data_IF_863678282033
#
_entry.id   IF_863678282033
#
_cell.length_a   1.000
_cell.length_b   1.000
_cell.length_c   1.000
_cell.angle_alpha   90.00
_cell.angle_beta   90.00
_cell.angle_gamma   90.00
#
_symmetry.space_group_name_H-M   'P 1'
#
loop_
_entity.id
_entity.type
_entity.pdbx_description
1 polymer ?
#
# COMPACT_ATOMS: atom_id res chain seq x y z
N UNK A 1 55.33 20.14 -36.35
CA UNK A 1 55.06 19.14 -35.59
C UNK A 1 53.81 18.83 -34.84
N UNK A 2 54.01 19.39 -33.42
CA UNK A 2 53.73 19.24 -32.31
C UNK A 2 52.18 20.15 -32.22
N UNK A 3 51.87 21.02 -32.97
CA UNK A 3 50.20 21.62 -33.33
C UNK A 3 49.28 20.91 -33.66
N UNK A 4 49.47 20.12 -34.47
CA UNK A 4 48.72 19.53 -34.93
C UNK A 4 48.58 17.79 -34.09
N UNK A 5 49.39 17.53 -33.24
CA UNK A 5 49.44 16.28 -32.79
C UNK A 5 48.48 16.84 -31.28
N UNK A 6 48.54 18.02 -31.01
CA UNK A 6 47.85 18.77 -30.05
C UNK A 6 46.13 18.93 -30.38
N UNK A 7 45.98 19.48 -31.29
CA UNK A 7 44.98 19.49 -31.59
C UNK A 7 43.61 18.30 -32.23
N UNK A 8 44.81 17.00 -32.69
CA UNK A 8 43.99 15.97 -32.60
C UNK A 8 43.72 15.11 -31.59
N UNK A 9 44.76 15.41 -30.35
CA UNK A 9 44.03 15.20 -29.37
C UNK A 9 42.89 15.81 -28.44
N UNK A 10 42.38 16.80 -28.66
CA UNK A 10 41.60 17.59 -27.96
C UNK A 10 40.26 17.22 -28.66
N UNK A 11 40.23 17.20 -29.88
CA UNK A 11 39.65 16.74 -30.37
C UNK A 11 39.12 14.88 -29.97
N UNK A 12 39.71 13.98 -29.80
CA UNK A 12 39.58 12.86 -29.32
C UNK A 12 39.25 13.11 -27.59
N UNK A 13 39.44 13.85 -26.90
CA UNK A 13 38.46 14.26 -25.64
C UNK A 13 37.26 14.48 -26.08
N UNK A 14 37.17 15.77 -26.81
CA UNK A 14 35.82 15.80 -27.37
C UNK A 14 34.96 14.89 -27.68
N UNK A 15 35.41 14.10 -28.07
CA UNK A 15 34.33 13.18 -28.57
C UNK A 15 33.95 11.91 -27.75
N UNK A 16 35.44 11.49 -27.21
CA UNK A 16 35.26 10.51 -25.82
C UNK A 16 34.02 11.50 -24.66
N UNK A 17 34.50 12.42 -24.60
CA UNK A 17 33.46 13.02 -23.43
C UNK A 17 32.16 13.08 -23.97
N UNK A 18 32.06 13.44 -25.39
CA UNK A 18 30.22 13.52 -26.04
C UNK A 18 29.73 11.90 -26.26
N UNK A 19 31.11 11.12 -26.39
CA UNK A 19 30.09 9.77 -26.07
C UNK A 19 29.84 9.44 -24.84
N UNK A 20 30.16 9.79 -23.81
CA UNK A 20 30.19 9.73 -22.50
C UNK A 20 28.71 10.12 -22.19
N UNK A 21 28.68 11.59 -22.53
CA UNK A 21 27.47 12.28 -22.13
C UNK A 21 25.80 11.78 -22.81
N UNK A 22 26.01 10.92 -23.90
CA UNK A 22 25.19 10.34 -24.83
C UNK A 22 24.86 8.97 -23.97
N UNK A 23 26.24 8.36 -23.35
CA UNK A 23 25.97 7.20 -22.87
C UNK A 23 25.09 7.22 -21.44
N UNK A 24 25.14 8.59 -20.84
CA UNK A 24 24.68 8.76 -19.75
C UNK A 24 23.08 9.11 -20.16
N UNK A 25 22.87 10.15 -21.17
CA UNK A 25 21.71 10.34 -21.50
C UNK A 25 20.63 9.00 -22.14
N UNK A 26 21.66 8.45 -22.57
CA UNK A 26 20.53 6.83 -22.85
C UNK A 26 20.53 6.13 -21.70
N UNK A 27 21.29 6.04 -20.58
CA UNK A 27 20.53 5.38 -19.41
C UNK A 27 19.92 6.35 -18.70
N UNK A 28 19.62 7.28 -19.02
CA UNK A 28 18.89 8.35 -18.16
C UNK A 28 17.04 8.24 -18.80
N UNK A 29 17.35 8.17 -20.04
CA UNK A 29 16.26 9.06 -20.91
C UNK A 29 15.82 7.61 -21.76
N UNK A 30 16.43 6.58 -21.96
CA UNK A 30 16.72 5.37 -23.11
C UNK A 30 16.74 6.18 -24.57
N UNK A 31 16.34 5.38 -25.43
CA UNK A 31 16.73 6.23 -26.80
C UNK A 31 15.48 6.10 -27.87
N UNK A 32 15.46 6.63 -29.40
CA UNK A 32 14.37 6.42 -29.96
C UNK A 32 14.26 4.95 -30.95
N UNK A 33 15.25 4.37 -30.97
CA UNK A 33 15.76 2.85 -31.55
C UNK A 33 15.39 2.11 -30.53
N UNK A 34 15.56 1.97 -29.34
CA UNK A 34 14.69 1.03 -28.15
C UNK A 34 13.90 1.00 -27.50
N UNK A 35 13.33 2.09 -27.97
CA UNK A 35 11.68 2.56 -27.68
C UNK A 35 10.89 2.03 -28.78
N UNK A 36 10.96 2.21 -29.68
CA UNK A 36 10.81 1.62 -31.13
C UNK A 36 10.50 -0.14 -31.02
N UNK A 37 11.74 -0.96 -30.78
CA UNK A 37 12.12 -1.64 -30.60
C UNK A 37 11.22 -2.81 -29.54
N UNK A 38 11.00 -2.07 -28.23
CA UNK A 38 10.46 -2.33 -27.04
C UNK A 38 8.82 -2.18 -27.86
N UNK A 39 8.79 -1.03 -28.42
CA UNK A 39 7.29 -1.15 -29.28
C UNK A 39 6.58 -2.53 -29.88
N UNK A 40 7.63 -2.40 -30.66
CA UNK A 40 7.67 -3.87 -31.49
C UNK A 40 7.43 -4.96 -30.77
N UNK A 41 8.49 -5.39 -29.73
CA UNK A 41 8.28 -6.35 -29.03
C UNK A 41 7.32 -6.84 -28.28
N UNK A 42 6.36 -5.30 -27.20
CA UNK A 42 5.43 -5.21 -27.19
C UNK A 42 4.10 -5.85 -28.11
N UNK A 43 4.08 -5.24 -29.23
CA UNK A 43 2.70 -5.49 -29.55
C UNK A 43 2.37 -7.12 -29.92
N UNK A 44 4.17 -7.34 -30.27
CA UNK A 44 3.79 -9.00 -30.66
C UNK A 44 3.88 -9.48 -29.57
N UNK A 45 4.48 -9.51 -28.62
CA UNK A 45 3.90 -10.68 -27.25
C UNK A 45 2.44 -10.43 -26.82
N UNK A 46 1.84 -8.71 -27.01
CA UNK A 46 0.41 -8.75 -26.32
C UNK A 46 -0.33 -9.60 -27.68
N UNK A 47 -0.28 -9.83 -28.93
CA UNK A 47 -0.83 -10.07 -29.62
C UNK A 47 -1.00 -11.82 -29.52
N UNK A 48 0.59 -12.19 -29.41
CA UNK A 48 1.06 -13.89 -29.28
C UNK A 48 0.09 -14.31 -27.91
N UNK A 49 0.25 -13.78 -26.28
CA UNK A 49 -0.14 -14.31 -25.77
C UNK A 49 -1.52 -13.79 -25.13
N UNK A 50 -2.00 -12.90 -25.77
CA UNK A 50 -3.02 -12.43 -25.25
C UNK A 50 -4.29 -11.07 -26.37
N UNK A 51 -4.10 -12.30 -27.60
CA UNK A 51 -4.48 -11.19 -28.95
C UNK A 51 -6.14 -12.39 -28.77
N UNK A 52 -6.56 -12.61 -27.76
CA UNK A 52 -7.98 -12.96 -27.96
C UNK A 52 -8.58 -11.84 -26.74
N UNK A 53 -7.70 -11.06 -25.98
CA UNK A 53 -8.09 -9.70 -25.51
C UNK A 53 -8.54 -8.79 -25.84
N UNK A 54 -9.17 -7.84 -25.33
CA UNK A 54 -8.89 -6.46 -25.90
C UNK A 54 -7.73 -5.59 -25.04
N UNK A 55 -7.45 -5.52 -24.89
CA UNK A 55 -5.87 -5.12 -23.89
C UNK A 55 -5.11 -4.01 -25.01
N UNK A 56 -5.89 -2.86 -24.35
CA UNK A 56 -5.11 -1.47 -24.68
C UNK A 56 -4.10 -0.68 -23.73
N UNK A 57 -3.00 -0.02 -24.67
CA UNK A 57 -1.83 0.12 -23.83
C UNK A 57 -2.25 1.69 -23.44
N UNK A 58 -2.52 1.73 -22.27
CA UNK A 58 -2.75 3.06 -21.69
C UNK A 58 -1.26 3.87 -21.31
N UNK A 59 -0.08 3.33 -21.03
CA UNK A 59 1.08 4.08 -20.97
C UNK A 59 2.09 2.89 -21.09
N UNK A 60 3.31 3.56 -21.71
CA UNK A 60 4.12 3.16 -21.94
C UNK A 60 5.32 4.32 -21.90
N UNK A 61 6.54 3.80 -21.20
CA UNK A 61 7.64 4.27 -20.68
C UNK A 61 9.01 3.90 -20.50
N UNK A 62 10.22 4.70 -20.35
CA UNK A 62 11.45 4.39 -19.89
C UNK A 62 11.70 4.25 -18.24
N UNK A 63 12.39 3.40 -17.52
CA UNK A 63 12.24 3.49 -16.67
C UNK A 63 14.13 2.96 -16.29
N UNK A 64 14.43 4.19 -15.98
CA UNK A 64 16.44 4.62 -15.51
C UNK A 64 16.50 3.45 -14.83
N UNK A 65 15.74 2.98 -13.51
CA UNK A 65 15.46 2.18 -12.65
C UNK A 65 16.11 0.56 -13.13
N UNK A 66 15.87 0.30 -13.93
CA UNK A 66 15.71 -1.50 -14.40
C UNK A 66 16.46 -1.45 -15.98
N UNK A 67 16.67 0.29 -16.61
CA UNK A 67 17.22 0.28 -17.58
C UNK A 67 16.37 -0.43 -18.77
N UNK A 68 15.00 -0.44 -18.80
CA UNK A 68 14.31 -0.90 -19.68
C UNK A 68 12.69 0.46 -20.12
N UNK A 69 12.09 -0.70 -20.64
CA UNK A 69 11.00 0.18 -20.70
C UNK A 69 9.60 -1.13 -20.22
N UNK A 70 8.43 -0.47 -20.03
CA UNK A 70 7.43 -0.72 -19.40
C UNK A 70 6.17 -0.29 -20.14
N UNK A 71 5.04 -1.66 -20.18
CA UNK A 71 3.61 -0.80 -20.22
C UNK A 71 2.52 -1.19 -19.70
N UNK A 72 1.83 -0.25 -19.20
CA UNK A 72 0.95 -0.46 -18.29
C UNK A 72 -0.52 -0.24 -19.48
N UNK A 73 -1.19 -1.65 -19.04
CA UNK A 73 -2.67 -1.94 -20.11
C UNK A 73 -4.16 -2.40 -19.42
N UNK A 74 -5.08 -2.20 -19.80
CA UNK A 74 -5.46 -2.23 -19.98
C UNK A 74 -7.20 -2.66 -20.75
N UNK A 75 -8.48 -3.59 -20.40
CA UNK A 75 -8.90 -3.59 -20.92
C UNK A 75 -10.37 -2.98 -20.92
N UNK A 76 -11.46 -3.04 -21.95
CA UNK A 76 -12.32 -2.17 -21.93
C UNK A 76 -13.73 -3.11 -21.83
N UNK A 77 -13.50 -4.15 -21.66
CA UNK A 77 -14.57 -4.95 -21.70
C UNK A 77 -14.65 -5.73 -20.24
N UNK A 78 -13.11 -5.78 -18.98
CA UNK A 78 -12.59 -6.02 -18.04
C UNK A 78 -12.43 -4.90 -16.84
N UNK A 79 -13.28 -4.89 -16.44
CA UNK A 79 -12.53 -3.40 -15.20
C UNK A 79 -11.24 -4.16 -13.95
N UNK A 80 -11.19 -5.42 -14.08
CA UNK A 80 -10.09 -6.09 -13.05
C UNK A 80 -8.79 -6.65 -14.18
N UNK A 81 -9.20 -6.82 -15.35
CA UNK A 81 -7.78 -6.81 -16.20
C UNK A 81 -7.48 -5.67 -16.69
N UNK A 82 -6.29 -5.57 -15.82
CA UNK A 82 -4.84 -4.48 -15.89
C UNK A 82 -3.80 -5.15 -15.09
N UNK A 83 -2.58 -4.46 -16.08
CA UNK A 83 -1.34 -5.42 -16.11
C UNK A 83 -0.10 -4.23 -16.56
N UNK A 84 1.00 -4.81 -16.11
CA UNK A 84 2.26 -4.19 -16.47
C UNK A 84 3.24 -5.36 -17.04
N UNK A 85 3.35 -5.00 -18.64
CA UNK A 85 4.42 -5.27 -19.26
C UNK A 85 6.11 -4.97 -19.35
N UNK A 86 6.66 -5.48 -18.54
CA UNK A 86 8.49 -5.10 -18.39
C UNK A 86 8.96 -5.83 -19.78
N UNK A 87 10.06 -4.85 -20.34
CA UNK A 87 10.80 -5.04 -21.33
C UNK A 87 12.36 -4.25 -21.88
N UNK A 88 13.03 -4.97 -22.02
CA UNK A 88 14.74 -4.69 -21.78
C UNK A 88 14.99 -4.01 -23.21
N UNK A 89 15.86 -2.74 -23.12
CA UNK A 89 16.39 -2.20 -24.14
C UNK A 89 16.53 -2.66 -25.79
N UNK A 90 16.35 -4.42 -26.31
CA UNK A 90 15.86 -4.70 -27.45
C UNK A 90 14.48 -5.09 -27.34
N UNK A 91 13.08 -4.86 -26.90
CA UNK A 91 12.13 -5.43 -26.67
C UNK A 91 11.60 -6.46 -26.34
N UNK A 92 12.84 -7.59 -25.89
CA UNK A 92 12.47 -9.00 -25.08
C UNK A 92 11.49 -8.70 -23.90
N UNK A 93 10.66 -9.39 -23.83
CA UNK A 93 9.92 -9.11 -22.02
C UNK A 93 10.66 -10.10 -21.29
N UNK A 94 10.78 -9.04 -20.22
CA UNK A 94 11.61 -9.53 -19.09
C UNK A 94 10.70 -9.95 -18.11
N UNK A 95 9.80 -9.78 -17.87
CA UNK A 95 8.27 -9.40 -16.86
C UNK A 95 6.99 -9.27 -17.19
N UNK A 96 5.77 -9.95 -16.93
CA UNK A 96 4.55 -9.90 -16.75
C UNK A 96 3.74 -10.28 -15.67
N UNK A 97 2.80 -9.13 -15.13
CA UNK A 97 2.31 -9.30 -13.90
C UNK A 97 1.08 -9.99 -14.04
N UNK A 98 0.46 -10.42 -15.43
CA UNK A 98 -0.85 -11.04 -14.90
C UNK A 98 -1.32 -12.08 -14.43
N UNK A 99 -0.37 -13.16 -14.24
CA UNK A 99 -0.81 -13.82 -13.63
C UNK A 99 -0.81 -13.52 -11.98
N UNK A 100 0.14 -12.11 -11.44
CA UNK A 100 -0.44 -11.78 -9.79
C UNK A 100 -1.10 -10.93 -9.86
N UNK A 101 -2.01 -10.09 -11.23
CA UNK A 101 -2.65 -8.77 -10.58
C UNK A 101 -4.36 -9.56 -11.44
N UNK A 102 -4.18 -10.40 -12.22
CA UNK A 102 -5.27 -10.94 -13.42
C UNK A 102 -5.69 -11.94 -12.18
N UNK A 103 -4.80 -12.96 -12.57
CA UNK A 103 -5.33 -14.72 -12.10
C UNK A 103 -5.22 -14.66 -10.69
N UNK A 104 -4.12 -14.15 -9.98
CA UNK A 104 -4.04 -13.77 -8.71
C UNK A 104 -4.94 -12.82 -7.76
N UNK A 105 -6.06 -12.02 -8.68
CA UNK A 105 -6.95 -10.98 -8.20
C UNK A 105 -6.80 -10.02 -7.44
N UNK A 106 -5.26 -9.70 -7.87
CA UNK A 106 -4.69 -8.41 -6.98
C UNK A 106 -5.73 -7.10 -7.58
N UNK A 107 -6.07 -6.65 -8.83
CA UNK A 107 -6.77 -5.83 -9.40
C UNK A 107 -8.31 -5.51 -8.47
N UNK A 108 -8.97 -6.92 -8.75
CA UNK A 108 -9.83 -6.82 -7.61
C UNK A 108 -9.96 -6.83 -6.37
N UNK A 109 -9.54 -7.08 -5.82
CA UNK A 109 -8.78 -7.34 -4.08
C UNK A 109 -8.74 -5.57 -4.09
N UNK A 110 -7.91 -4.45 -5.03
CA UNK A 110 -7.77 -3.50 -4.66
C UNK A 110 -8.96 -2.44 -5.39
N UNK A 111 -10.06 -2.93 -5.83
CA UNK A 111 -11.37 -2.77 -6.18
C UNK A 111 -11.99 -2.71 -5.26
N UNK A 112 -12.50 -3.51 -4.64
CA UNK A 112 -13.13 -4.04 -3.56
C UNK A 112 -12.61 -3.51 -1.78
N UNK A 113 -11.03 -3.42 -2.02
CA UNK A 113 -10.58 -2.85 -0.68
C UNK A 113 -10.99 -1.31 -0.91
N UNK A 114 -11.25 -0.44 -2.34
CA UNK A 114 -11.81 1.18 -2.29
C UNK A 114 -12.87 1.43 -2.30
N UNK A 115 -13.88 0.33 -2.52
CA UNK A 115 -15.24 0.27 -2.34
C UNK A 115 -15.52 0.51 -0.57
N UNK A 116 -14.61 -0.08 0.07
CA UNK A 116 -14.72 -0.38 1.42
C UNK A 116 -14.21 1.17 2.19
N UNK A 117 -13.08 1.62 1.41
CA UNK A 117 -12.07 2.65 1.71
C UNK A 117 -13.21 4.19 2.12
N UNK A 118 -14.08 4.00 0.29
CA UNK A 118 -14.77 5.16 0.67
C UNK A 118 -16.16 4.94 1.29
N UNK A 119 -16.22 3.89 1.83
CA UNK A 119 -17.67 4.06 2.97
C UNK A 119 -17.14 4.76 4.24
N UNK A 120 -15.78 3.98 4.85
CA UNK A 120 -14.96 4.80 5.70
C UNK A 120 -14.65 5.72 5.94
N UNK A 121 -13.67 6.27 5.00
CA UNK A 121 -13.51 7.73 4.48
C UNK A 121 -14.98 8.68 4.55
N UNK A 122 -16.05 7.86 4.43
CA UNK A 122 -17.54 9.10 4.47
C UNK A 122 -17.53 9.21 6.28
N UNK A 123 -17.66 8.74 6.92
CA UNK A 123 -17.30 9.16 8.18
C UNK A 123 -16.08 9.81 8.35
N UNK A 124 -14.87 8.74 8.72
CA UNK A 124 -13.58 9.30 9.09
C UNK A 124 -13.16 10.69 8.86
N UNK A 125 -13.39 10.99 7.56
CA UNK A 125 -13.14 12.19 6.94
C UNK A 125 -14.46 13.56 6.91
N UNK A 126 -15.16 13.09 7.73
CA UNK A 126 -16.66 13.32 7.46
C UNK A 126 -16.10 15.41 8.60
N UNK A 127 -16.61 16.57 8.45
CA UNK A 127 -16.62 17.68 9.11
C UNK A 127 -17.30 17.62 10.95
N UNK A 128 -17.96 16.06 10.79
CA UNK A 128 -18.49 15.90 11.50
C UNK A 128 -17.94 14.77 12.84
N UNK A 129 -16.51 14.49 12.46
CA UNK A 129 -15.61 14.10 12.78
C UNK A 129 -15.33 14.89 13.75
N UNK A 130 -15.19 14.54 15.34
CA UNK A 130 -14.90 15.57 16.46
C UNK A 130 -12.93 15.10 16.58
N UNK A 131 -12.54 14.54 16.39
CA UNK A 131 -11.61 13.66 17.23
C UNK A 131 -10.33 14.21 15.65
N UNK A 132 -9.05 14.85 16.37
CA UNK A 132 -7.73 15.13 15.33
C UNK A 132 -7.18 14.44 15.20
N UNK A 133 -6.62 13.62 13.87
CA UNK A 133 -5.93 12.65 13.68
C UNK A 133 -5.28 12.88 12.33
N UNK A 134 -4.08 12.01 12.45
CA UNK A 134 -3.38 12.44 10.84
C UNK A 134 -2.98 10.85 10.65
N UNK A 135 -3.52 9.85 11.16
CA UNK A 135 -3.77 8.52 10.75
C UNK A 135 -5.11 7.87 10.73
N UNK A 136 -5.87 8.22 9.75
CA UNK A 136 -7.54 7.71 9.87
C UNK A 136 -7.54 6.64 8.52
N UNK A 137 -8.30 5.70 8.98
CA UNK A 137 -8.85 4.91 7.58
C UNK A 137 -9.27 3.69 7.88
N UNK A 138 -10.40 3.04 6.99
CA UNK A 138 -10.71 1.40 6.77
C UNK A 138 -10.32 0.90 5.30
N UNK A 139 -9.91 -0.68 6.37
CA UNK A 139 -9.29 -1.50 5.03
C UNK A 139 -10.03 -2.71 5.41
N UNK A 140 -9.71 -3.60 3.83
CA UNK A 140 -10.27 -4.98 4.43
C UNK A 140 -9.12 -6.08 4.41
N UNK A 141 -9.02 -6.50 5.39
CA UNK A 141 -7.93 -7.45 5.60
C UNK A 141 -8.02 -8.86 4.59
N UNK A 142 -7.22 -9.17 3.47
CA UNK A 142 -6.79 -9.96 2.66
C UNK A 142 -5.91 -11.38 3.02
N UNK A 143 -6.36 -12.86 2.79
CA UNK A 143 -5.58 -13.73 3.04
C UNK A 143 -4.22 -13.23 2.44
N UNK A 144 -3.11 -13.67 2.68
CA UNK A 144 -1.84 -12.84 1.78
C UNK A 144 -1.35 -14.91 1.94
N UNK A 145 -0.11 -15.06 0.66
CA UNK A 145 0.11 -16.12 0.43
C UNK A 145 1.24 -16.00 1.76
N UNK A 146 1.30 -16.88 2.72
CA UNK A 146 1.91 -17.26 4.26
C UNK A 146 3.25 -17.40 3.44
N UNK A 147 4.10 -16.23 4.90
CA UNK A 147 5.62 -16.76 4.30
C UNK A 147 5.87 -17.46 5.51
N UNK A 148 6.53 -18.72 5.27
CA UNK A 148 7.36 -20.18 5.75
C UNK A 148 7.54 -19.43 7.21
N UNK A 149 6.55 -19.51 8.39
CA UNK A 149 6.78 -19.46 9.77
C UNK A 149 6.10 -18.27 10.52
N UNK A 150 4.90 -17.49 9.59
CA UNK A 150 3.87 -16.82 9.99
C UNK A 150 2.63 -17.84 10.83
N UNK A 151 2.93 -17.73 11.61
CA UNK A 151 1.95 -18.40 12.99
C UNK A 151 0.95 -17.10 13.55
N UNK A 152 0.71 -16.35 12.78
CA UNK A 152 -0.74 -15.37 13.12
C UNK A 152 -2.24 -15.74 12.23
N UNK A 153 -3.14 -15.56 13.40
CA UNK A 153 -4.20 -15.98 13.07
C UNK A 153 -4.90 -15.56 11.76
N UNK A 154 -4.99 -15.28 10.49
CA UNK A 154 -5.59 -15.15 9.78
C UNK A 154 -7.11 -15.51 9.31
N UNK A 155 -7.65 -15.97 9.98
CA UNK A 155 -9.50 -16.46 9.84
C UNK A 155 -10.14 -16.19 9.80
N UNK A 156 -9.95 -14.91 10.17
CA UNK A 156 -11.00 -13.31 9.46
C UNK A 156 -10.59 -12.82 8.45
N UNK A 157 -9.00 -13.11 7.48
CA UNK A 157 -9.30 -12.52 6.45
C UNK A 157 -9.66 -13.13 5.05
N UNK A 158 -10.23 -11.74 4.47
CA UNK A 158 -10.76 -12.63 3.06
C UNK A 158 -10.16 -13.30 2.52
N UNK A 159 -10.21 -14.75 1.78
CA UNK A 159 -9.87 -15.53 0.74
C UNK A 159 -9.51 -14.90 -0.44
N UNK A 160 -8.78 -14.43 -1.28
CA UNK A 160 -8.78 -14.13 -2.67
C UNK A 160 -9.47 -14.88 -3.53
N UNK A 161 -9.56 -16.27 -3.28
CA UNK A 161 -10.14 -17.28 -4.14
C UNK A 161 -11.85 -17.26 -3.96
N UNK A 162 -12.65 -16.52 -2.76
CA UNK A 162 -13.76 -15.37 -2.78
C UNK A 162 -14.07 -14.55 -3.66
N UNK A 163 -13.24 -13.89 -4.37
CA UNK A 163 -13.05 -12.58 -5.16
C UNK A 163 -13.57 -13.02 -6.65
N UNK A 164 -14.02 -12.47 -7.49
CA UNK A 164 -15.02 -13.20 -8.44
C UNK A 164 -14.39 -11.44 -9.69
N UNK A 165 -13.54 -12.14 -10.39
CA UNK A 165 -13.05 -10.99 -11.34
C UNK A 165 -14.56 -10.46 -12.27
N UNK A 166 -13.74 -8.95 -12.43
CA UNK A 166 -15.19 -8.00 -12.87
C UNK A 166 -16.67 -7.97 -12.35
N UNK A 167 -16.96 -8.75 -11.21
CA UNK A 167 -18.16 -8.85 -10.80
C UNK A 167 -18.53 -7.38 -9.59
N UNK A 168 -19.29 -6.58 -10.47
CA UNK A 168 -19.87 -5.56 -9.55
C UNK A 168 -20.57 -6.25 -7.80
N UNK A 169 -19.85 -5.74 -7.03
CA UNK A 169 -20.13 -6.07 -5.99
C UNK A 169 -21.34 -4.64 -5.18
N UNK A 170 -22.15 -4.96 -4.50
CA UNK A 170 -23.00 -4.41 -4.13
C UNK A 170 -22.59 -3.94 -2.62
N UNK A 171 -22.80 -2.54 -2.25
CA UNK A 171 -22.98 -2.10 -0.96
C UNK A 171 -22.80 -2.95 -0.11
N UNK A 172 -23.89 -3.78 0.13
CA UNK A 172 -24.25 -4.62 1.08
C UNK A 172 -23.19 -5.70 1.24
N UNK A 173 -22.87 -6.28 0.41
CA UNK A 173 -21.59 -7.23 0.28
C UNK A 173 -20.45 -6.91 0.37
N UNK A 174 -20.27 -5.62 0.01
CA UNK A 174 -18.75 -4.82 0.71
C UNK A 174 -18.83 -4.78 2.10
N UNK A 175 -19.75 -4.23 2.94
CA UNK A 175 -20.20 -4.41 4.43
C UNK A 175 -20.37 -5.62 4.82
N UNK A 176 -20.75 -6.57 3.99
CA UNK A 176 -20.27 -7.93 4.75
C UNK A 176 -19.24 -8.18 4.92
N UNK A 177 -18.17 -8.11 3.75
CA UNK A 177 -17.06 -8.27 4.35
C UNK A 177 -16.27 -7.34 5.18
N UNK A 178 -16.01 -5.83 5.25
CA UNK A 178 -16.48 -5.02 6.52
C UNK A 178 -16.67 -5.92 7.91
N UNK A 179 -17.78 -6.60 7.74
CA UNK A 179 -18.08 -6.88 9.31
C UNK A 179 -16.90 -8.61 9.69
N UNK A 180 -16.73 -8.98 8.42
CA UNK A 180 -15.45 -10.26 8.70
C UNK A 180 -14.26 -9.88 8.87
N UNK A 181 -13.70 -8.58 8.52
CA UNK A 181 -12.75 -8.14 7.90
C UNK A 181 -12.12 -6.86 7.37
N UNK A 182 -13.26 -6.38 8.40
CA UNK A 182 -12.47 -5.03 8.43
C UNK A 182 -11.95 -4.44 9.35
N UNK A 183 -10.64 -3.70 8.92
CA UNK A 183 -10.15 -3.33 9.78
C UNK A 183 -10.04 -1.66 9.94
N UNK A 184 -10.39 -1.08 11.00
CA UNK A 184 -10.26 0.79 11.09
C UNK A 184 -8.91 0.89 11.94
N UNK A 185 -8.28 1.75 11.39
CA UNK A 185 -6.86 2.15 11.95
C UNK A 185 -7.15 3.49 12.60
N UNK A 186 -6.76 3.89 13.61
CA UNK A 186 -7.30 4.85 14.00
C UNK A 186 -6.50 6.06 14.95
N UNK A 187 -5.54 6.99 15.25
CA UNK A 187 -5.21 7.49 15.98
C UNK A 187 -5.52 9.06 16.02
N UNK A 188 -5.54 9.08 17.00
CA UNK A 188 -6.05 10.20 17.78
C UNK A 188 -5.14 11.17 18.52
N UNK A 189 -5.34 12.38 18.64
CA UNK A 189 -3.98 13.14 19.05
C UNK A 189 -5.05 14.10 20.38
N UNK A 190 -4.91 13.76 21.53
CA UNK A 190 -5.10 14.72 22.54
C UNK A 190 -4.50 15.03 23.77
N UNK A 191 -5.33 15.97 24.72
CA UNK A 191 -3.77 16.35 25.62
C UNK A 191 -4.45 15.78 26.83
N UNK A 192 -5.07 14.51 27.19
CA UNK A 192 -5.59 13.81 27.81
C UNK A 192 -5.32 12.00 27.10
N UNK A 193 -4.57 11.45 27.58
CA UNK A 193 -4.16 10.34 27.30
C UNK A 193 -4.29 9.39 28.79
N UNK A 194 -5.10 8.86 28.78
CA UNK A 194 -5.54 7.70 29.49
C UNK A 194 -6.38 6.51 28.87
N UNK A 195 -6.63 5.38 29.52
CA UNK A 195 -7.73 3.99 28.98
C UNK A 195 -8.61 4.49 28.90
N UNK A 196 -9.84 5.57 30.49
CA UNK A 196 -10.60 6.18 29.77
C UNK A 196 -10.94 6.75 28.89
N UNK A 197 -10.23 8.38 28.48
CA UNK A 197 -10.57 8.26 27.58
C UNK A 197 -10.66 8.00 26.20
N UNK A 198 -9.60 6.79 26.31
CA UNK A 198 -9.60 5.81 25.00
C UNK A 198 -10.39 4.82 24.79
N UNK A 199 -11.38 4.54 25.71
CA UNK A 199 -12.82 3.88 25.71
C UNK A 199 -13.71 4.65 25.17
N UNK A 200 -14.19 6.30 26.22
CA UNK A 200 -15.10 7.11 25.75
C UNK A 200 -15.15 7.60 23.68
N UNK A 201 -13.97 7.59 23.43
CA UNK A 201 -13.36 7.72 21.97
C UNK A 201 -13.63 6.58 21.53
N UNK A 202 -13.09 5.45 21.66
CA UNK A 202 -13.54 4.39 20.77
C UNK A 202 -15.02 4.08 20.95
N UNK A 203 -15.71 4.03 21.67
CA UNK A 203 -17.53 4.05 21.52
C UNK A 203 -17.91 4.94 20.98
N UNK A 204 -17.94 6.07 21.01
CA UNK A 204 -18.17 7.45 20.10
C UNK A 204 -18.00 6.99 18.62
N UNK A 205 -16.83 6.19 18.43
CA UNK A 205 -16.86 6.15 17.04
C UNK A 205 -17.51 4.84 16.95
N UNK A 206 -17.23 4.01 17.28
CA UNK A 206 -18.35 2.83 17.15
C UNK A 206 -19.59 3.16 17.08
N UNK A 207 -20.18 4.28 17.61
CA UNK A 207 -21.84 4.74 17.72
C UNK A 207 -21.90 5.39 16.27
N UNK A 208 -20.59 6.46 16.01
CA UNK A 208 -20.69 7.05 14.39
C UNK A 208 -20.96 5.77 13.21
N UNK A 209 -19.97 4.60 13.57
CA UNK A 209 -20.13 3.17 12.37
C UNK A 209 -21.58 3.05 12.50
N UNK A 210 -22.16 2.46 13.49
CA UNK A 210 -23.24 2.04 13.85
C UNK A 210 -24.62 3.20 12.99
N UNK A 211 -24.39 4.61 13.24
CA UNK A 211 -25.36 5.22 13.11
C UNK A 211 -25.52 5.38 11.41
N UNK A 212 -24.14 5.28 10.69
CA UNK A 212 -23.79 5.21 9.17
C UNK A 212 -24.24 3.81 8.54
N UNK A 213 -24.65 2.82 9.69
CA UNK A 213 -24.96 1.54 8.65
C UNK A 213 -23.68 1.04 8.08
N UNK A 214 -22.26 1.16 9.18
CA UNK A 214 -20.81 0.79 8.03
C UNK A 214 -20.23 0.03 9.07
N UNK A 215 -20.33 -1.29 8.84
CA UNK A 215 -19.38 -2.23 9.70
C UNK A 215 -17.92 -2.52 9.44
N UNK A 216 -17.11 -2.83 10.85
CA UNK A 216 -16.43 -3.38 10.65
C UNK A 216 -15.50 -4.77 11.83
N UNK A 217 -14.52 -5.14 11.39
CA UNK A 217 -14.45 -6.32 12.34
C UNK A 217 -13.43 -6.27 13.33
N UNK A 218 -12.59 -4.82 13.61
CA UNK A 218 -11.38 -4.62 14.20
C UNK A 218 -11.14 -3.20 14.41
N UNK A 219 -11.18 -2.23 15.45
CA UNK A 219 -10.50 -1.42 15.55
C UNK A 219 -9.11 -1.46 16.50
N UNK A 220 -7.98 -0.67 15.59
CA UNK A 220 -6.83 -0.93 15.78
C UNK A 220 -6.16 1.38 16.30
N UNK A 221 -6.24 0.81 17.19
CA UNK A 221 -6.86 2.13 17.81
C UNK A 221 -5.18 2.87 18.92
N UNK A 222 -4.91 3.87 18.04
CA UNK A 222 -3.90 4.51 19.32
C UNK A 222 -4.31 6.19 19.86
N UNK A 223 -4.37 6.54 20.96
CA UNK A 223 -4.30 7.68 21.73
C UNK A 223 -3.17 8.23 22.20
N UNK A 224 -2.55 9.19 21.66
CA UNK A 224 -1.60 10.01 22.05
C UNK A 224 -1.75 11.27 22.05
N UNK A 225 -0.61 11.86 22.05
CA UNK A 225 -0.05 13.52 22.76
C UNK A 225 -0.21 14.23 21.28
N UNK A 226 -0.34 15.23 21.67
CA UNK A 226 -0.63 16.45 20.42
C UNK A 226 1.23 16.07 19.76
N UNK A 227 1.24 16.31 18.52
CA UNK A 227 2.95 16.85 17.82
C UNK A 227 3.35 18.12 18.16
N UNK A 228 4.26 18.24 19.21
CA UNK A 228 5.07 19.80 19.61
C UNK A 228 4.85 20.30 17.57
N UNK A 229 4.25 21.31 18.23
CA UNK A 229 4.86 22.29 16.86
C UNK A 229 6.17 22.76 16.65
N UNK A 230 6.74 23.17 17.94
CA UNK A 230 8.45 23.45 17.55
C UNK A 230 9.55 22.24 16.91
N UNK A 231 8.75 21.85 16.73
CA UNK A 231 9.72 20.06 16.21
C UNK A 231 10.29 19.43 17.07
N UNK A 232 10.20 19.63 18.29
CA UNK A 232 10.59 18.55 19.28
C UNK A 232 9.69 17.61 19.21
N UNK A 233 10.83 16.36 20.26
CA UNK A 233 10.28 14.61 20.22
C UNK A 233 8.81 15.01 20.70
N UNK A 234 8.23 13.96 20.11
CA UNK A 234 6.61 13.41 21.05
C UNK A 234 6.95 13.35 22.18
N UNK A 235 6.12 14.01 22.77
CA UNK A 235 5.82 13.49 24.62
C UNK A 235 5.69 11.84 24.42
N UNK A 236 6.48 11.04 25.28
CA UNK A 236 5.99 9.73 25.66
C UNK A 236 4.96 9.36 26.81
N UNK A 237 4.51 8.26 26.07
CA UNK A 237 3.02 7.73 26.27
C UNK A 237 2.10 7.89 25.35
N UNK A 238 1.44 7.07 25.30
CA UNK A 238 -0.03 6.42 24.38
C UNK A 238 -0.51 5.74 24.68
N UNK A 239 -1.63 5.52 24.38
CA UNK A 239 -2.94 4.10 24.58
C UNK A 239 -2.97 3.34 23.45
N UNK A 240 -2.75 2.31 23.13
CA UNK A 240 -3.06 1.26 22.32
C UNK A 240 -3.73 0.24 22.45
N UNK A 241 -4.42 0.27 21.19
CA UNK A 241 -5.79 -0.94 21.75
C UNK A 241 -5.83 -1.58 20.36
N UNK A 242 -6.32 -3.19 20.18
CA UNK A 242 -6.51 -3.74 18.74
C UNK A 242 -8.17 -4.48 19.66
N UNK A 243 -9.23 -4.05 19.34
CA UNK A 243 -10.49 -4.82 19.78
C UNK A 243 -11.02 -4.88 18.21
N UNK A 244 -12.05 -6.44 18.59
CA UNK A 244 -12.65 -6.44 17.96
C UNK A 244 -14.25 -5.61 17.85
N UNK A 245 -14.73 -5.41 16.92
CA UNK A 245 -16.04 -4.78 16.90
C UNK A 245 -16.98 -4.95 18.51
N UNK A 246 -17.21 -6.31 18.65
CA UNK A 246 -18.00 -6.98 19.82
C UNK A 246 -17.41 -6.49 21.18
N UNK A 247 -16.14 -6.24 21.22
CA UNK A 247 -15.42 -5.77 22.51
C UNK A 247 -15.28 -4.60 22.82
N UNK A 248 -15.73 -3.45 21.73
CA UNK A 248 -15.88 -2.51 21.98
C UNK A 248 -17.64 -2.06 22.41
N UNK A 249 -17.77 -2.30 24.13
CA UNK A 249 -18.93 -1.98 24.88
C UNK A 249 -18.45 -1.77 26.11
N UNK A 250 -19.29 -0.94 26.80
CA UNK A 250 -19.07 -0.78 27.75
C UNK A 250 -18.94 -1.46 29.19
N UNK A 251 -19.17 -2.24 29.54
CA UNK A 251 -18.79 -3.52 30.27
C UNK A 251 -17.60 -3.71 29.99
N UNK A 252 -16.73 -3.71 30.70
CA UNK A 252 -15.08 -4.57 31.06
C UNK A 252 -14.67 -3.29 29.57
N UNK A 253 -14.92 -2.96 28.82
CA UNK A 253 -13.99 -2.06 27.90
C UNK A 253 -12.36 -1.44 28.93
N UNK A 254 -12.32 -0.73 29.65
CA UNK A 254 -10.97 -0.48 30.34
C UNK A 254 -10.29 -1.52 30.66
N UNK A 255 -10.95 -2.75 31.15
CA UNK A 255 -9.56 -3.86 31.56
C UNK A 255 -9.67 -4.33 30.06
N UNK A 256 -10.18 -4.67 29.05
CA UNK A 256 -10.27 -5.18 27.85
C UNK A 256 -8.94 -4.27 27.42
N UNK A 257 -9.03 -2.83 27.06
CA UNK A 257 -7.97 -1.85 26.63
C UNK A 257 -6.54 -1.87 27.37
N UNK A 258 -6.68 -1.91 28.57
CA UNK A 258 -5.89 -1.94 29.42
C UNK A 258 -4.86 -3.88 29.40
N UNK A 259 -5.59 -4.62 28.76
CA UNK A 259 -5.12 -5.65 28.73
C UNK A 259 -4.20 -5.51 27.05
N UNK A 260 -4.98 -5.43 25.65
CA UNK A 260 -4.70 -5.23 24.58
C UNK A 260 -3.20 -4.44 24.88
N UNK A 261 -3.55 -3.19 25.46
CA UNK A 261 -2.11 -2.14 25.31
C UNK A 261 -0.85 -2.89 26.05
N UNK A 262 -1.02 -3.68 27.28
CA UNK A 262 -0.09 -4.40 27.87
C UNK A 262 0.50 -5.39 26.98
N UNK A 263 -0.36 -6.62 26.20
CA UNK A 263 -0.04 -7.33 25.05
C UNK A 263 0.74 -6.81 23.92
N UNK A 264 0.50 -5.38 23.36
CA UNK A 264 0.94 -4.92 22.69
C UNK A 264 2.63 -4.49 22.84
N UNK A 265 2.74 -3.85 24.25
CA UNK A 265 3.86 -3.80 24.62
C UNK A 265 4.93 -4.41 24.68
N UNK A 266 4.07 -5.74 25.33
CA UNK A 266 5.34 -7.57 25.26
C UNK A 266 5.62 -7.69 23.88
N UNK A 267 4.87 -7.42 23.33
CA UNK A 267 5.47 -8.02 21.46
C UNK A 267 6.21 -6.93 21.22
N UNK A 268 6.37 -5.61 21.58
CA UNK A 268 7.26 -4.65 20.88
C UNK A 268 8.41 -5.28 21.98
N UNK A 269 8.56 -5.20 22.90
CA UNK A 269 9.58 -5.42 23.96
C UNK A 269 9.91 -6.88 23.56
N UNK A 270 9.55 -7.76 22.47
CA UNK A 270 10.13 -8.93 22.51
C UNK A 270 10.91 -8.92 20.81
N UNK A 271 10.19 -8.33 20.00
CA UNK A 271 10.76 -7.81 18.98
C UNK A 271 11.90 -7.53 18.47
N UNK A 272 12.02 -6.47 19.72
CA UNK A 272 13.24 -5.16 20.15
C UNK A 272 14.52 -5.92 20.58
N UNK A 273 14.06 -7.62 21.34
CA UNK A 273 15.02 -8.35 22.18
C UNK A 273 15.80 -9.00 21.06
N UNK A 274 14.57 -9.55 19.80
CA UNK A 274 15.58 -10.69 18.67
C UNK A 274 16.26 -9.53 18.01
N UNK A 275 15.79 -8.63 18.10
CA UNK A 275 16.41 -7.31 16.94
C UNK A 275 17.86 -7.21 16.99
N UNK A 276 17.93 -7.35 18.96
CA UNK A 276 19.50 -6.74 19.58
C UNK A 276 19.48 -5.21 19.74
N UNK A 277 17.83 -5.04 19.58
CA UNK A 277 17.50 -3.60 20.13
C UNK A 277 17.93 -3.14 21.90
N UNK A 278 19.23 -3.10 22.47
CA UNK A 278 19.10 -2.93 23.47
C UNK A 278 18.40 -1.47 24.11
N UNK A 279 17.37 -1.85 24.49
CA UNK A 279 16.14 -0.58 25.13
C UNK A 279 17.30 -0.04 26.52
N UNK A 280 18.18 1.55 26.29
CA UNK A 280 18.89 1.49 27.88
C UNK A 280 17.41 2.05 28.58
N UNK A 281 17.23 1.33 29.54
CA UNK A 281 16.61 1.76 30.65
C UNK A 281 17.14 3.10 30.84
N UNK A 282 16.82 4.06 30.61
CA UNK A 282 16.80 5.88 31.30
C UNK A 282 16.23 5.44 32.38
N UNK A 283 16.65 5.95 33.54
CA UNK A 283 16.38 6.06 34.91
C UNK A 283 16.21 8.37 34.71
#
# INVERSE_FOLDING_TARGET
>A
MGKKIGKTIILLLVIVFLAGVLWMGNGFFGNPVSALLARRGLNRYVEETYGHMDLQTERFGYNFKTVGYFAYLTSETSRDTALYIYMDMLGHVTHDSFDTWVTGKMNTEQRVQEQYRVLTDTILESADFPYKSDILGGMLDFQQDREVGDDRDYNYAIPREELILDKQYSEEEILSFGERAGILTIYVQEDTVTVERAAEIMLDIKAMFDDAGVTFYRMDFVLQYPKPEDGSSWPEGDIRAELTYGEIREDGLLERIQASHDAIYELFAELDAEKGIIVSDKD
#
